data_IF_722856541211
#
_entry.id   IF_722856541211
#
_cell.length_a   1.000
_cell.length_b   1.000
_cell.length_c   1.000
_cell.angle_alpha   90.00
_cell.angle_beta   90.00
_cell.angle_gamma   90.00
#
_symmetry.space_group_name_H-M   'P 1'
#
loop_
_entity.id
_entity.type
_entity.pdbx_description
1 polymer ?
#
# COMPACT_ATOMS: atom_id res chain seq x y z
N UNK A 1 0.14 2.83 -17.64
CA UNK A 1 1.38 2.40 -17.38
C UNK A 1 1.64 3.25 -15.74
N UNK A 2 1.73 2.96 -14.69
CA UNK A 2 1.97 3.20 -13.32
C UNK A 2 3.26 3.60 -13.56
N UNK A 3 3.67 4.76 -13.06
CA UNK A 3 5.03 5.43 -12.04
C UNK A 3 5.82 4.42 -11.13
N UNK A 4 4.85 4.12 -10.01
CA UNK A 4 5.10 2.78 -9.60
C UNK A 4 3.55 2.06 -8.84
N UNK A 5 4.13 0.50 -8.67
CA UNK A 5 2.71 -0.08 -8.49
C UNK A 5 3.64 -0.83 -6.47
N UNK A 6 2.82 -0.44 -5.77
CA UNK A 6 2.73 -0.90 -4.24
C UNK A 6 2.23 -2.78 -3.92
N UNK A 7 2.89 -3.37 -3.71
CA UNK A 7 1.79 -4.62 -3.33
C UNK A 7 1.92 -4.74 -1.57
N UNK A 8 0.53 -5.03 -1.47
CA UNK A 8 0.19 -5.02 0.00
C UNK A 8 0.16 -3.47 0.74
N UNK A 9 -1.01 -3.54 1.29
CA UNK A 9 -1.46 -2.56 1.90
C UNK A 9 -1.31 -2.00 3.80
N UNK A 10 -0.41 -2.73 4.51
CA UNK A 10 0.24 -2.83 5.30
C UNK A 10 0.75 -1.17 5.96
N UNK A 11 1.91 -1.14 7.29
CA UNK A 11 2.30 0.13 6.91
C UNK A 11 3.53 0.83 6.05
N UNK A 12 4.17 -0.56 5.71
CA UNK A 12 5.12 -0.37 4.78
C UNK A 12 4.25 0.06 3.44
N UNK A 13 3.39 -0.31 3.19
CA UNK A 13 2.72 0.03 1.72
C UNK A 13 2.15 1.17 1.63
N UNK A 14 1.77 1.32 2.77
CA UNK A 14 0.77 3.30 3.05
C UNK A 14 2.16 4.08 3.28
N UNK A 15 2.74 3.83 4.00
CA UNK A 15 4.62 4.46 3.66
C UNK A 15 4.85 5.22 2.80
N UNK A 16 5.04 3.67 2.04
CA UNK A 16 5.47 3.82 0.26
C UNK A 16 4.70 4.56 -0.51
N UNK A 17 3.10 4.63 -0.72
CA UNK A 17 2.43 5.67 -1.09
C UNK A 17 2.75 6.97 -0.85
N UNK A 18 2.94 6.89 0.60
CA UNK A 18 2.46 8.66 1.07
C UNK A 18 3.89 9.16 0.27
N UNK A 19 5.34 8.62 0.63
CA UNK A 19 6.21 9.58 0.04
C UNK A 19 6.25 9.57 -1.34
N UNK A 20 6.11 8.08 -1.94
CA UNK A 20 5.97 8.50 -3.78
C UNK A 20 5.14 9.50 -4.38
N UNK A 21 3.78 9.75 -3.73
CA UNK A 21 2.86 10.62 -4.40
C UNK A 21 3.13 12.06 -3.38
N UNK A 22 3.52 12.12 -2.64
CA UNK A 22 3.99 13.72 -1.70
C UNK A 22 5.58 14.27 -2.37
N UNK A 23 6.32 12.87 -3.27
CA UNK A 23 7.40 13.07 -4.22
C UNK A 23 7.45 13.74 -5.37
N UNK A 24 5.85 13.56 -5.93
CA UNK A 24 5.47 14.08 -6.97
C UNK A 24 5.38 12.96 -8.27
N UNK A 25 5.34 11.73 -7.80
CA UNK A 25 4.93 10.75 -8.74
C UNK A 25 3.10 10.87 -8.85
N UNK A 26 3.14 10.65 -10.20
CA UNK A 26 1.05 11.01 -9.96
C UNK A 26 0.61 9.68 -9.97
N UNK A 27 1.08 8.83 -10.76
CA UNK A 27 0.57 7.54 -11.09
C UNK A 27 1.03 6.39 -10.12
N UNK A 28 0.88 6.31 -8.90
CA UNK A 28 1.25 5.33 -7.95
C UNK A 28 0.10 4.95 -7.71
N UNK A 29 -0.28 3.30 -7.96
CA UNK A 29 -0.92 2.82 -7.21
C UNK A 29 -0.91 1.62 -6.13
N UNK A 30 -1.23 1.22 -4.93
CA UNK A 30 -1.10 -0.14 -4.06
C UNK A 30 -2.16 -1.03 -3.88
N UNK A 31 -1.58 -1.86 -4.16
CA UNK A 31 -2.84 -3.20 -4.37
C UNK A 31 -2.63 -4.13 -2.68
N UNK A 32 -3.91 -3.99 -2.47
CA UNK A 32 -4.23 -4.97 -0.92
C UNK A 32 -5.51 -5.69 -1.64
N UNK A 33 -5.55 -6.93 -0.54
CA UNK A 33 -6.99 -7.87 -1.03
C UNK A 33 -7.86 -7.55 -0.13
N UNK A 34 -8.07 -7.08 1.11
CA UNK A 34 -8.51 -6.12 1.87
C UNK A 34 -8.26 -5.51 1.61
N UNK A 35 -8.68 -4.64 3.59
CA UNK A 35 -8.65 -3.48 4.17
C UNK A 35 -7.19 -2.82 4.50
N UNK A 36 -6.81 -1.52 4.42
CA UNK A 36 -5.06 -1.33 4.51
C UNK A 36 -5.27 -1.18 5.64
N UNK A 37 -3.77 -1.54 6.54
CA UNK A 37 -3.81 -1.80 7.98
C UNK A 37 -2.55 -3.01 7.98
N UNK A 38 -2.70 -4.23 7.46
CA UNK A 38 -1.83 -5.02 7.52
C UNK A 38 -1.93 -6.01 8.59
N UNK A 39 -1.02 -6.61 9.10
CA UNK A 39 -0.91 -7.72 10.13
C UNK A 39 -1.36 -6.90 11.43
N UNK A 40 -1.03 -5.76 11.42
CA UNK A 40 -0.71 -5.22 13.00
C UNK A 40 -2.40 -5.02 13.28
N UNK A 41 -3.04 -4.66 12.36
CA UNK A 41 -4.69 -4.66 12.40
C UNK A 41 -5.18 -5.68 13.58
N UNK A 42 -4.67 -6.70 13.95
CA UNK A 42 -4.43 -8.06 14.76
C UNK A 42 -4.58 -7.94 15.97
N UNK A 43 -3.42 -7.04 16.35
CA UNK A 43 -3.10 -6.81 17.54
C UNK A 43 -3.62 -6.41 18.22
N UNK A 44 -3.99 -6.64 19.63
CA UNK A 44 -4.71 -6.17 20.90
C UNK A 44 -3.83 -4.63 21.21
N UNK A 45 -2.85 -4.86 21.66
CA UNK A 45 -1.86 -4.14 21.94
C UNK A 45 -0.97 -3.99 21.18
N UNK A 46 -0.02 -2.33 21.14
CA UNK A 46 0.87 -1.56 20.30
C UNK A 46 1.28 -0.69 20.93
N UNK A 47 2.72 -0.71 22.13
CA UNK A 47 2.94 0.25 22.69
C UNK A 47 4.21 1.06 22.31
N UNK A 48 4.91 0.46 20.88
CA UNK A 48 6.54 0.04 20.83
C UNK A 48 6.56 1.40 19.38
N UNK A 49 5.63 1.52 19.07
CA UNK A 49 5.68 3.01 17.60
C UNK A 49 5.59 4.70 18.21
N UNK A 50 7.23 4.99 18.25
CA UNK A 50 7.57 5.95 18.06
C UNK A 50 6.75 7.72 18.03
N UNK A 51 6.42 8.17 18.78
CA UNK A 51 5.57 9.06 18.57
C UNK A 51 3.44 9.20 18.79
N UNK A 52 3.50 7.61 19.03
CA UNK A 52 2.20 7.45 19.61
C UNK A 52 2.60 6.93 21.12
N UNK A 53 2.14 7.64 22.38
CA UNK A 53 2.12 7.50 23.37
C UNK A 53 1.74 6.75 24.39
N UNK A 54 0.48 6.88 23.77
CA UNK A 54 -0.74 6.18 24.45
C UNK A 54 -0.75 4.60 24.14
N UNK A 55 -0.85 3.31 24.74
CA UNK A 55 -0.92 2.24 24.31
C UNK A 55 -2.46 1.97 23.48
N UNK A 56 -2.61 1.34 22.09
CA UNK A 56 -3.59 1.42 21.28
C UNK A 56 -3.53 -0.01 20.82
N UNK A 57 -5.01 -0.37 20.26
CA UNK A 57 -5.03 -1.25 19.45
C UNK A 57 -4.51 -1.42 18.19
N UNK A 58 -4.00 -2.28 17.28
CA UNK A 58 -3.19 -1.96 16.04
C UNK A 58 -4.39 -1.33 15.22
N UNK A 59 -6.15 -1.59 15.71
CA UNK A 59 -6.67 -1.12 14.66
C UNK A 59 -6.69 0.33 14.81
N UNK A 60 -6.61 1.23 15.77
CA UNK A 60 -6.61 2.69 16.11
C UNK A 60 -5.31 3.07 15.79
N UNK A 61 -4.14 2.26 15.79
CA UNK A 61 -3.11 2.81 15.58
C UNK A 61 -2.90 3.20 13.45
N UNK A 62 -3.93 2.09 13.42
CA UNK A 62 -3.91 2.12 11.25
C UNK A 62 -5.18 3.01 10.50
N UNK A 63 -6.28 3.32 12.07
CA UNK A 63 -7.33 3.88 11.57
C UNK A 63 -7.15 4.54 10.33
N UNK A 64 -6.17 6.34 10.84
CA UNK A 64 -6.12 7.14 9.98
C UNK A 64 -5.22 7.26 9.09
N UNK A 65 -4.35 6.31 8.58
CA UNK A 65 -3.20 5.78 7.80
C UNK A 65 -3.49 5.99 6.07
N UNK A 66 -4.97 5.15 6.01
CA UNK A 66 -5.00 5.24 4.89
C UNK A 66 -5.64 6.84 4.42
N UNK A 67 -6.32 7.42 5.12
CA UNK A 67 -6.59 9.16 4.88
C UNK A 67 -5.83 9.92 4.65
N UNK A 68 -4.78 9.76 5.62
CA UNK A 68 -3.31 10.48 5.72
C UNK A 68 -2.46 10.22 4.07
N UNK A 69 -2.38 8.52 3.91
CA UNK A 69 -1.38 8.28 3.00
C UNK A 69 -2.00 8.51 1.52
N UNK A 70 -3.50 8.91 1.39
CA UNK A 70 -4.09 9.27 0.06
C UNK A 70 -4.41 10.07 -0.37
N UNK A 71 -3.76 11.33 0.65
CA UNK A 71 -4.12 12.59 0.45
C UNK A 71 -2.96 13.30 -0.69
N UNK A 72 -2.14 12.64 -1.16
CA UNK A 72 -1.26 13.56 -2.13
C UNK A 72 -1.73 12.44 -3.48
N UNK A 73 -2.73 11.57 -3.47
CA UNK A 73 -2.73 11.06 -4.97
C UNK A 73 -3.03 9.33 -4.97
N UNK A 74 -2.14 8.63 -3.59
CA UNK A 74 -2.07 7.47 -3.65
C UNK A 74 -3.63 6.66 -4.08
N UNK A 75 -4.09 5.88 -5.31
CA UNK A 75 -5.19 5.08 -5.19
C UNK A 75 -4.56 4.18 -4.44
N UNK A 76 -5.73 3.60 -4.02
CA UNK A 76 -5.98 1.86 -3.35
C UNK A 76 -6.63 1.21 -4.26
N UNK A 77 -6.24 0.35 -4.77
CA UNK A 77 -6.91 -1.13 -5.87
C UNK A 77 -7.21 -1.72 -4.95
N UNK A 78 -8.59 -2.39 -4.43
CA UNK A 78 -8.46 -3.46 -3.47
C UNK A 78 -8.69 -5.11 -4.40
N UNK A 79 -7.32 -5.58 -4.61
CA UNK A 79 -7.48 -6.53 -5.60
C UNK A 79 -6.21 -7.16 -4.72
N UNK A 80 -6.16 -8.69 -5.02
CA UNK A 80 -5.18 -9.60 -4.66
C UNK A 80 -4.38 -10.03 -6.41
N UNK A 81 -3.10 -9.61 -5.79
CA UNK A 81 -1.67 -9.68 -7.10
C UNK A 81 -1.42 -11.19 -6.66
N UNK A 82 -1.42 -11.76 -8.32
CA UNK A 82 -0.94 -13.02 -8.37
C UNK A 82 0.64 -13.61 -8.69
N UNK A 83 0.77 -13.21 -9.83
CA UNK A 83 2.32 -12.61 -9.72
C UNK A 83 2.39 -11.20 -10.31
N UNK A 84 4.21 -10.94 -10.69
CA UNK A 84 4.97 -9.64 -10.70
C UNK A 84 5.68 -10.64 -11.79
N UNK A 85 6.06 -9.95 -12.98
CA UNK A 85 7.28 -10.30 -13.89
C UNK A 85 7.43 -8.87 -14.50
N UNK A 86 8.87 -9.83 -15.24
CA UNK A 86 9.38 -8.23 -16.52
C UNK A 86 10.20 -9.24 -17.23
N UNK A 87 9.34 -9.46 -18.72
CA UNK A 87 9.61 -10.59 -19.50
C UNK A 87 10.60 -9.24 -20.51
N UNK A 88 10.51 -8.21 -20.63
CA UNK A 88 11.17 -7.67 -21.77
C UNK A 88 12.73 -6.60 -21.21
N UNK A 89 12.60 -6.85 -19.68
CA UNK A 89 13.45 -6.18 -18.81
C UNK A 89 13.08 -4.68 -18.47
N UNK A 90 12.35 -4.26 -19.29
CA UNK A 90 12.09 -2.90 -19.28
C UNK A 90 10.88 -2.56 -17.94
N UNK A 91 10.14 -3.04 -18.20
CA UNK A 91 8.76 -2.77 -17.28
C UNK A 91 8.30 -3.85 -16.70
N UNK A 92 7.79 -3.39 -15.50
CA UNK A 92 7.00 -4.67 -14.46
C UNK A 92 5.57 -4.87 -15.21
N UNK A 93 5.10 -5.79 -15.54
CA UNK A 93 3.54 -6.60 -15.26
C UNK A 93 3.06 -6.84 -13.86
N UNK A 94 1.98 -6.49 -13.15
CA UNK A 94 1.31 -7.22 -12.51
C UNK A 94 0.25 -7.48 -12.90
N UNK A 95 -0.13 -9.06 -12.48
CA UNK A 95 -1.14 -10.15 -12.89
C UNK A 95 -2.23 -10.08 -11.57
N UNK A 96 -3.13 -9.87 -11.65
CA UNK A 96 -4.55 -9.69 -10.54
C UNK A 96 -5.19 -11.25 -10.58
N UNK A 97 -5.46 -11.37 -9.74
CA UNK A 97 -6.48 -12.39 -9.28
C UNK A 97 -7.76 -12.56 -10.11
N UNK A 98 -8.19 -11.39 -10.79
CA UNK A 98 -9.55 -11.42 -11.89
C UNK A 98 -8.87 -11.66 -13.23
N UNK A 99 -7.73 -12.32 -13.32
CA UNK A 99 -6.76 -12.06 -14.53
C UNK A 99 -6.76 -10.58 -15.34
N UNK A 100 -7.12 -9.79 -14.81
CA UNK A 100 -6.45 -8.26 -15.29
C UNK A 100 -5.27 -7.84 -14.82
N UNK A 101 -4.62 -7.23 -16.16
CA UNK A 101 -2.60 -6.99 -16.08
C UNK A 101 -2.67 -5.40 -15.97
N UNK A 102 -1.67 -5.05 -15.20
CA UNK A 102 -1.54 -3.36 -15.35
C UNK A 102 -0.02 -3.87 -15.45
N UNK A 103 0.62 -2.37 -16.30
CA UNK A 103 2.08 -1.86 -16.50
C UNK A 103 2.67 -1.00 -15.46
N UNK A 104 3.85 -0.89 -14.76
CA UNK A 104 4.37 0.01 -13.99
C UNK A 104 5.90 -0.19 -14.58
N UNK A 105 6.37 0.95 -14.05
CA UNK A 105 8.51 1.59 -14.64
C UNK A 105 8.72 0.77 -13.92
#
# INVERSE_FOLDING_TARGET
>A
MLDLAIIGGGPAGLTAGLYATRGGLENVVMYEKGMPGGAITQSSEVENYPGIVEVVTGMELMQDWPKQCMRFGLKHEMAEVTRVSRPDGKCFTIELSDGRTTEAK
#
